data_IF_490608711317
#
_entry.id   IF_490608711317
#
_cell.length_a   1.000
_cell.length_b   1.000
_cell.length_c   1.000
_cell.angle_alpha   90.00
_cell.angle_beta   90.00
_cell.angle_gamma   90.00
#
_symmetry.space_group_name_H-M   'P 1'
#
loop_
_entity.id
_entity.type
_entity.pdbx_description
1 polymer ?
#
# COMPACT_ATOMS: atom_id res chain seq x y z
N UNK A 1 7.20 32.64 -13.08
CA UNK A 1 6.21 31.38 -14.02
C UNK A 1 6.76 30.37 -13.02
N UNK A 2 5.53 29.54 -12.22
CA UNK A 2 5.83 28.53 -11.76
C UNK A 2 6.05 27.09 -12.63
N UNK A 3 6.72 26.47 -12.25
CA UNK A 3 6.93 25.23 -13.04
C UNK A 3 5.89 24.24 -12.14
N UNK A 4 4.63 23.78 -12.58
CA UNK A 4 3.67 22.76 -12.42
C UNK A 4 4.84 21.74 -12.43
N UNK A 5 5.28 21.34 -12.09
CA UNK A 5 5.76 19.43 -12.72
C UNK A 5 4.50 18.73 -12.51
N UNK A 6 3.80 18.20 -13.69
CA UNK A 6 2.88 17.67 -13.18
C UNK A 6 3.46 15.74 -12.99
N UNK A 7 3.55 16.33 -11.66
CA UNK A 7 3.05 14.75 -10.57
C UNK A 7 1.91 14.14 -11.28
N UNK A 8 2.42 13.64 -11.87
CA UNK A 8 0.50 12.45 -11.72
C UNK A 8 0.74 11.84 -10.15
N UNK A 9 -0.56 12.57 -9.86
CA UNK A 9 -0.56 12.06 -8.32
C UNK A 9 -0.87 10.06 -7.99
N UNK A 10 0.35 9.79 -7.94
CA UNK A 10 0.16 8.46 -7.51
C UNK A 10 -1.17 8.28 -6.85
N UNK A 11 -1.76 7.75 -7.28
CA UNK A 11 -3.01 7.26 -6.78
C UNK A 11 -2.85 6.94 -5.12
N UNK A 12 -3.10 7.18 -3.97
CA UNK A 12 -3.19 7.02 -2.56
C UNK A 12 -3.53 5.61 -2.74
N UNK A 13 -2.62 4.71 -1.82
CA UNK A 13 -2.83 3.15 -2.10
C UNK A 13 -4.44 3.51 -0.93
N UNK A 14 -5.23 2.51 -1.04
CA UNK A 14 -6.66 2.57 -0.90
C UNK A 14 -6.61 1.48 0.39
N UNK A 15 -6.27 1.90 2.17
CA UNK A 15 -5.95 1.05 2.72
C UNK A 15 -7.46 0.66 3.24
N UNK A 16 -7.62 -0.43 3.68
CA UNK A 16 -8.63 -1.08 4.87
C UNK A 16 -8.93 -0.55 6.17
N UNK A 17 -8.84 0.63 6.58
CA UNK A 17 -9.19 1.47 8.24
C UNK A 17 -10.00 0.30 9.00
N UNK A 18 -11.01 -0.57 8.76
CA UNK A 18 -11.71 -1.79 9.94
C UNK A 18 -10.59 -2.53 9.94
N UNK A 19 -9.34 -3.04 9.26
CA UNK A 19 -8.26 -3.80 9.82
C UNK A 19 -7.32 -3.36 10.19
N UNK A 20 -7.00 -1.77 10.05
CA UNK A 20 -5.87 -1.00 10.21
C UNK A 20 -6.21 -0.61 12.02
N UNK A 21 -7.57 -0.27 11.75
CA UNK A 21 -8.13 0.03 13.72
C UNK A 21 -7.22 -0.45 15.30
N UNK A 22 -6.61 -1.29 14.89
CA UNK A 22 -6.19 -2.18 15.76
C UNK A 22 -4.56 -2.24 15.60
N UNK A 23 -3.92 -1.85 14.35
CA UNK A 23 -2.43 -2.16 14.35
C UNK A 23 -1.36 -1.02 14.61
N UNK A 24 -0.47 -1.93 15.70
CA UNK A 24 0.31 -1.21 16.89
C UNK A 24 1.46 -0.68 15.09
N UNK A 25 1.35 -1.09 14.15
CA UNK A 25 2.64 -0.90 13.40
C UNK A 25 2.12 0.27 12.17
N UNK A 26 0.68 0.63 11.90
CA UNK A 26 0.17 1.54 10.90
C UNK A 26 -0.36 2.84 11.98
N UNK A 27 -0.40 2.17 13.42
CA UNK A 27 -1.21 3.06 13.87
C UNK A 27 -2.70 3.74 14.09
N UNK A 28 -3.32 2.55 13.22
CA UNK A 28 -4.82 2.88 12.64
C UNK A 28 -5.15 3.62 11.21
N UNK A 29 -3.84 3.46 10.57
CA UNK A 29 -3.97 4.33 8.78
C UNK A 29 -3.89 3.49 7.93
N UNK A 30 -3.81 2.45 8.38
CA UNK A 30 -3.41 1.08 7.20
C UNK A 30 -2.48 1.18 5.97
N UNK A 31 -1.67 2.19 6.26
CA UNK A 31 -0.30 2.70 5.26
C UNK A 31 0.47 3.07 6.46
N UNK A 32 1.94 3.01 5.60
CA UNK A 32 3.08 3.28 6.32
C UNK A 32 4.20 3.97 5.23
N UNK A 33 4.83 4.88 5.61
CA UNK A 33 5.54 6.16 5.17
C UNK A 33 6.91 4.92 4.89
N UNK A 34 7.76 4.90 3.48
CA UNK A 34 9.15 4.51 3.25
C UNK A 34 9.71 5.21 3.44
N UNK A 35 11.30 4.90 2.98
CA UNK A 35 12.58 5.93 3.38
C UNK A 35 12.24 6.75 2.51
N UNK A 36 11.91 6.49 1.34
CA UNK A 36 11.79 7.15 -0.23
C UNK A 36 10.52 8.50 0.03
N UNK A 37 9.63 8.16 1.08
CA UNK A 37 8.64 9.07 1.71
C UNK A 37 7.42 8.88 0.90
N UNK A 38 7.43 7.87 0.17
CA UNK A 38 5.94 6.98 -0.37
C UNK A 38 5.33 6.39 0.57
N UNK A 39 4.03 6.35 0.13
CA UNK A 39 3.04 6.06 1.14
C UNK A 39 2.67 4.37 0.74
N UNK A 40 2.85 3.48 1.87
CA UNK A 40 2.39 2.17 0.82
C UNK A 40 1.65 1.78 2.10
N UNK A 41 1.01 0.19 1.82
CA UNK A 41 -0.05 -0.31 2.88
C UNK A 41 0.33 -1.05 3.43
N UNK A 42 0.03 -0.89 4.97
CA UNK A 42 1.03 -2.25 6.42
C UNK A 42 0.39 -3.14 5.78
N UNK A 43 1.68 -3.86 5.52
CA UNK A 43 1.85 -5.65 4.82
C UNK A 43 1.07 -6.36 6.21
N UNK A 44 1.48 -5.76 7.41
CA UNK A 44 0.65 -6.05 8.92
C UNK A 44 -0.88 -6.47 9.20
N UNK A 45 -1.46 -5.67 8.76
CA UNK A 45 -2.71 -5.50 8.70
C UNK A 45 -3.57 -5.71 7.11
N UNK A 46 -2.71 -5.23 6.08
CA UNK A 46 -2.81 -4.91 4.87
C UNK A 46 -2.12 -5.85 3.85
N UNK A 47 -1.76 -7.17 4.31
CA UNK A 47 -0.84 -7.58 3.06
C UNK A 47 -1.39 -7.67 2.24
N UNK A 48 -0.25 -7.97 1.24
CA UNK A 48 -0.21 -6.87 -0.32
C UNK A 48 -0.93 -8.47 -1.45
N UNK A 49 -2.00 -8.36 -1.76
CA UNK A 49 -2.96 -10.20 -2.56
C UNK A 49 -1.67 -10.46 -3.63
N UNK A 50 -0.76 -9.79 -4.30
CA UNK A 50 0.19 -10.01 -5.04
C UNK A 50 1.64 -10.82 -4.57
N UNK A 51 1.63 -11.20 -3.49
CA UNK A 51 2.56 -12.16 -2.54
C UNK A 51 1.58 -13.54 -3.03
N UNK A 52 0.65 -13.58 -3.29
CA UNK A 52 0.37 -14.79 -3.95
C UNK A 52 1.18 -14.90 -5.55
N UNK A 53 1.95 -15.37 -5.23
CA UNK A 53 3.38 -16.20 -6.63
C UNK A 53 2.07 -16.85 -7.56
N UNK A 54 2.71 -15.83 -8.73
CA UNK A 54 2.34 -16.90 -9.88
C UNK A 54 2.66 -17.78 -9.71
N UNK A 55 2.26 -18.60 -9.44
CA UNK A 55 2.73 -20.21 -9.31
C UNK A 55 1.96 -20.56 -10.76
N UNK A 56 2.52 -20.06 -12.10
CA UNK A 56 2.42 -21.60 -12.71
C UNK A 56 2.22 -22.92 -12.14
N UNK A 57 1.08 -22.86 -11.95
CA UNK A 57 0.11 -24.32 -12.09
C UNK A 57 -0.57 -24.76 -12.73
N UNK A 58 -1.23 -24.66 -13.93
CA UNK A 58 -2.37 -25.50 -14.58
C UNK A 58 -2.12 -26.85 -14.07
N UNK A 59 -3.14 -27.62 -13.27
CA UNK A 59 -3.28 -28.79 -14.41
C UNK A 59 -4.97 -28.94 -14.69
N UNK A 60 -5.71 -28.76 -16.00
CA UNK A 60 -6.05 -29.87 -16.39
C UNK A 60 -7.96 -29.08 -17.22
#
# INVERSE_FOLDING_TARGET
>A
MAHIAHHTPLLPPHPDLRRARNCTQCLGWGTVVTRDGDHELCLTCQPDPGDREDGLDSPR
#
